data_IF_076795262067
#
_entry.id   IF_076795262067
#
_cell.length_a   1.000
_cell.length_b   1.000
_cell.length_c   1.000
_cell.angle_alpha   90.00
_cell.angle_beta   90.00
_cell.angle_gamma   90.00
#
_symmetry.space_group_name_H-M   'P 1'
#
loop_
_entity.id
_entity.type
_entity.pdbx_description
1 polymer ?
#
# COMPACT_ATOMS: atom_id res chain seq x y z
N UNK A 1 -10.65 2.78 -1.64
CA UNK A 1 -8.91 4.14 -1.75
C UNK A 1 -8.13 2.77 -1.54
N UNK A 2 -7.28 2.76 -2.35
CA UNK A 2 -5.92 1.71 -2.08
C UNK A 2 -4.91 2.08 -2.14
N UNK A 3 -4.45 3.42 -1.53
CA UNK A 3 -3.43 3.93 -1.50
C UNK A 3 -2.54 3.98 -0.24
N UNK A 4 -2.69 3.44 0.66
CA UNK A 4 -2.03 3.13 2.31
C UNK A 4 -1.86 1.61 2.37
N UNK A 5 -1.06 1.25 3.45
CA UNK A 5 -1.02 -0.15 4.06
C UNK A 5 -1.72 -0.14 5.48
N UNK A 6 -1.73 1.19 6.09
CA UNK A 6 -2.44 1.67 7.55
C UNK A 6 -3.17 0.46 7.96
N UNK A 7 -4.39 -0.02 7.49
CA UNK A 7 -5.83 -0.78 7.33
C UNK A 7 -4.97 -2.41 6.80
N UNK A 8 -3.64 -2.72 6.67
CA UNK A 8 -3.78 -4.08 7.02
C UNK A 8 -3.85 -4.93 8.24
N UNK A 9 -4.51 -5.66 8.01
CA UNK A 9 -4.56 -7.13 8.72
C UNK A 9 -4.81 -8.54 8.56
N UNK A 10 -4.58 -9.39 9.58
CA UNK A 10 -4.79 -10.67 9.28
C UNK A 10 -5.87 -11.03 9.39
N UNK A 11 -6.62 -11.86 8.36
CA UNK A 11 -7.67 -12.88 8.18
C UNK A 11 -7.32 -14.06 9.72
N UNK A 12 -8.33 -14.33 10.34
CA UNK A 12 -8.25 -15.69 11.55
C UNK A 12 -9.09 -16.79 10.79
N UNK A 13 -10.05 -16.25 10.48
CA UNK A 13 -11.76 -17.17 10.40
C UNK A 13 -12.35 -16.29 9.52
N UNK A 14 -13.06 -17.20 8.82
CA UNK A 14 -14.45 -16.17 7.56
C UNK A 14 -13.64 -15.80 6.35
N UNK A 15 -12.40 -16.57 5.61
CA UNK A 15 -11.96 -15.86 4.33
C UNK A 15 -13.20 -16.27 3.63
N UNK A 16 -13.78 -16.93 3.73
CA UNK A 16 -14.60 -17.48 2.86
C UNK A 16 -16.18 -16.27 2.72
N UNK A 17 -15.93 -15.76 3.57
CA UNK A 17 -17.23 -14.53 3.31
C UNK A 17 -16.79 -13.20 3.11
N UNK A 18 -15.62 -12.94 2.37
CA UNK A 18 -15.03 -11.64 2.00
C UNK A 18 -14.51 -11.91 0.54
N UNK A 19 -14.50 -10.72 -0.19
CA UNK A 19 -14.62 -10.94 -1.22
C UNK A 19 -12.84 -10.73 -1.87
N UNK A 20 -12.69 -11.44 -3.21
CA UNK A 20 -11.57 -11.76 -3.73
C UNK A 20 -10.81 -10.44 -3.44
N UNK A 21 -9.40 -10.40 -3.55
CA UNK A 21 -8.91 -9.57 -3.09
C UNK A 21 -8.24 -8.83 -4.67
N UNK A 22 -8.61 -7.81 -4.98
CA UNK A 22 -8.06 -7.32 -6.47
C UNK A 22 -6.51 -7.42 -6.48
N UNK A 23 -6.12 -7.11 -7.93
CA UNK A 23 -4.53 -7.13 -8.15
C UNK A 23 -4.08 -5.44 -7.45
N UNK A 24 -4.76 -4.51 -7.64
CA UNK A 24 -4.38 -3.32 -7.09
C UNK A 24 -3.92 -3.63 -5.35
N UNK A 25 -4.84 -4.61 -4.61
CA UNK A 25 -4.50 -4.21 -3.08
C UNK A 25 -3.72 -5.29 -3.04
N UNK A 26 -3.45 -6.47 -3.79
CA UNK A 26 -2.14 -7.49 -3.95
C UNK A 26 -0.41 -6.32 -3.94
N UNK A 27 -0.71 -5.80 -4.70
CA UNK A 27 0.56 -4.86 -5.49
C UNK A 27 0.76 -3.74 -4.14
N UNK A 28 -0.56 -3.20 -3.05
CA UNK A 28 -0.09 -2.63 -2.09
C UNK A 28 0.68 -2.92 -1.02
N UNK A 29 -0.07 -4.40 -1.02
CA UNK A 29 0.45 -5.04 0.51
C UNK A 29 1.79 -5.50 0.13
N UNK A 30 1.97 -5.88 -1.07
CA UNK A 30 3.39 -6.23 -1.28
C UNK A 30 4.32 -5.14 -0.67
N UNK A 31 3.94 -3.83 -0.43
CA UNK A 31 4.50 -2.89 0.46
C UNK A 31 4.03 -2.75 2.19
N UNK A 32 3.18 -3.79 2.88
CA UNK A 32 2.92 -3.63 4.22
C UNK A 32 3.71 -4.27 4.82
N UNK A 33 3.88 -3.91 6.65
CA UNK A 33 4.71 -4.60 7.41
C UNK A 33 3.91 -6.13 7.70
N UNK A 34 5.24 -7.15 7.99
CA UNK A 34 5.23 -8.28 8.32
C UNK A 34 3.55 -8.92 7.13
N UNK A 35 3.77 -9.22 5.86
CA UNK A 35 2.92 -9.36 5.23
C UNK A 35 2.72 -11.52 5.55
N UNK A 36 1.56 -11.43 5.19
CA UNK A 36 1.53 -12.60 5.53
C UNK A 36 0.28 -13.35 4.34
N UNK A 37 0.40 -14.92 4.37
CA UNK A 37 -0.73 -15.02 3.30
C UNK A 37 -2.37 -14.39 3.63
N UNK A 38 -2.52 -14.48 4.28
CA UNK A 38 -4.06 -14.61 5.21
C UNK A 38 -4.13 -12.98 5.39
N UNK A 39 -3.08 -12.13 4.93
CA UNK A 39 -3.61 -10.58 4.89
C UNK A 39 -4.37 -9.94 3.97
N UNK A 40 -4.62 -8.43 4.16
CA UNK A 40 -5.94 -8.06 3.81
C UNK A 40 -5.79 -6.63 3.90
N UNK A 41 -6.22 -5.67 2.95
CA UNK A 41 -6.39 -4.50 3.40
C UNK A 41 -7.50 -4.31 3.79
N UNK A 42 -8.23 -4.16 4.50
CA UNK A 42 -9.34 -3.87 5.33
C UNK A 42 -10.49 -2.98 4.96
N UNK A 43 -9.77 -2.02 3.91
CA UNK A 43 -10.92 -1.07 3.21
C UNK A 43 -11.15 -1.38 2.19
N UNK A 44 -10.76 -2.89 1.54
CA UNK A 44 -10.48 -3.15 0.54
C UNK A 44 -11.81 -4.68 0.45
N UNK A 45 -11.40 -5.37 1.74
CA UNK A 45 -12.56 -6.51 2.28
C UNK A 45 -13.63 -6.18 2.41
N UNK A 46 -14.72 -6.68 1.05
CA UNK A 46 -15.77 -6.31 0.81
C UNK A 46 -16.89 -7.69 2.32
N UNK A 47 -17.18 -7.68 3.23
CA UNK A 47 -17.63 -8.84 4.15
C UNK A 47 -19.25 -9.20 3.65
N UNK A 48 -19.55 -10.33 3.98
CA UNK A 48 -20.44 -11.01 3.31
C UNK A 48 -21.69 -11.93 4.35
N UNK A 49 -20.00 -12.29 5.63
CA UNK A 49 -20.87 -12.96 6.87
C UNK A 49 -20.18 -12.56 8.24
N UNK A 50 -19.54 -13.45 8.77
CA UNK A 50 -19.16 -12.87 10.35
C UNK A 50 -17.03 -13.43 9.97
N UNK A 51 -16.61 -13.09 10.23
CA UNK A 51 -15.11 -12.42 10.45
C UNK A 51 -14.15 -12.01 10.97
N UNK A 52 -13.02 -12.95 11.49
CA UNK A 52 -12.27 -12.49 12.84
C UNK A 52 -10.71 -12.20 12.41
N UNK A 53 -10.32 -10.95 12.66
CA UNK A 53 -9.03 -10.91 12.24
C UNK A 53 -7.78 -9.88 13.41
N UNK A 54 -7.39 -9.98 13.06
CA UNK A 54 -6.06 -9.96 13.86
C UNK A 54 -5.38 -8.65 13.10
N UNK A 55 -4.73 -7.35 14.10
CA UNK A 55 -4.26 -6.57 13.64
C UNK A 55 -2.35 -6.65 13.81
N UNK A 56 -1.75 -6.20 12.88
CA UNK A 56 -0.50 -5.85 13.08
C UNK A 56 0.47 -5.27 14.44
N UNK A 57 1.06 -5.76 14.91
CA UNK A 57 1.83 -5.08 16.12
C UNK A 57 2.28 -3.64 15.78
N UNK A 58 2.43 -3.41 14.37
CA UNK A 58 3.09 -2.39 13.82
C UNK A 58 2.28 -2.05 12.44
N UNK A 59 2.29 -0.84 12.00
CA UNK A 59 1.69 -0.53 10.81
C UNK A 59 2.52 0.65 10.12
N UNK A 60 2.71 0.88 8.10
CA UNK A 60 3.85 1.69 8.14
C UNK A 60 2.98 2.76 7.85
N UNK A 61 3.05 3.64 8.30
CA UNK A 61 2.52 5.24 8.02
C UNK A 61 3.67 6.46 7.20
N UNK A 62 3.38 6.59 5.49
CA UNK A 62 4.40 7.15 4.57
C UNK A 62 4.59 8.15 5.14
N UNK A 63 3.27 9.42 5.69
CA UNK A 63 3.33 10.41 5.99
C UNK A 63 3.82 10.76 7.27
N UNK A 64 4.02 10.13 8.39
CA UNK A 64 4.73 10.72 9.74
C UNK A 64 6.05 9.43 9.85
N UNK A 65 6.38 8.18 9.23
CA UNK A 65 7.49 7.78 9.38
C UNK A 65 8.59 8.47 8.43
N UNK A 66 8.38 9.79 7.64
CA UNK A 66 9.35 10.79 6.94
C UNK A 66 10.06 10.18 6.14
N UNK A 67 9.64 9.13 5.21
CA UNK A 67 9.57 8.73 4.00
C UNK A 67 9.03 9.16 2.91
N UNK A 68 9.93 10.26 2.17
CA UNK A 68 9.60 10.95 0.82
C UNK A 68 9.13 9.68 0.26
N UNK A 69 8.04 9.52 -0.29
CA UNK A 69 7.72 8.49 -1.33
C UNK A 69 7.82 8.99 -2.68
N UNK A 70 9.46 8.99 -3.07
CA UNK A 70 9.52 9.13 -4.88
C UNK A 70 8.80 8.14 -5.18
N UNK A 71 7.75 8.26 -5.42
CA UNK A 71 7.19 7.36 -6.80
C UNK A 71 7.01 7.86 -7.99
N UNK A 72 7.42 7.91 -8.81
CA UNK A 72 8.29 8.04 -10.11
C UNK A 72 9.02 9.13 -10.43
N UNK A 73 10.90 8.81 -10.68
CA UNK A 73 11.50 9.81 -11.39
C UNK A 73 11.89 8.73 -12.38
N UNK A 74 10.98 8.54 -13.46
CA UNK A 74 11.22 8.11 -14.67
C UNK A 74 11.24 9.78 -15.50
N UNK A 75 12.49 10.07 -16.03
CA UNK A 75 12.39 11.48 -16.91
C UNK A 75 12.52 12.83 -16.57
N UNK A 76 12.76 13.54 -15.50
CA UNK A 76 13.39 14.26 -15.05
C UNK A 76 14.89 14.78 -14.72
N UNK A 77 15.58 14.33 -15.69
CA UNK A 77 17.06 14.71 -15.49
C UNK A 77 17.93 15.34 -16.79
N UNK A 78 16.70 15.74 -17.76
CA UNK A 78 17.27 16.21 -18.59
C UNK A 78 16.96 17.41 -19.28
N UNK A 79 16.03 17.87 -19.06
CA UNK A 79 15.34 19.40 -18.89
C UNK A 79 15.64 20.05 -18.19
N UNK A 80 16.64 20.06 -16.66
CA UNK A 80 17.18 20.91 -15.64
C UNK A 80 18.42 20.92 -15.97
N UNK A 81 19.35 20.37 -16.87
CA UNK A 81 20.96 20.58 -17.49
C UNK A 81 20.31 21.48 -18.43
N UNK A 82 19.42 21.54 -19.58
CA UNK A 82 19.26 21.90 -20.88
C UNK A 82 19.18 23.17 -20.78
N UNK A 83 18.42 24.12 -19.33
CA UNK A 83 18.10 25.34 -19.08
C UNK A 83 19.38 26.16 -18.63
N UNK A 84 20.12 25.15 -17.81
CA UNK A 84 21.47 25.93 -17.15
C UNK A 84 22.70 26.44 -18.26
N UNK A 85 22.43 25.73 -19.36
CA UNK A 85 23.48 26.33 -20.18
C UNK A 85 23.14 27.65 -21.13
N UNK A 86 21.67 27.52 -21.51
CA UNK A 86 21.14 28.39 -22.15
C UNK A 86 21.18 30.37 -21.20
N UNK A 87 22.24 30.45 -20.50
CA UNK A 87 21.99 31.63 -20.21
C UNK A 87 23.66 32.88 -21.08
N UNK A 88 23.53 33.27 -21.80
CA UNK A 88 24.62 34.34 -22.11
C UNK A 88 25.44 34.98 -21.09
#
# INVERSE_FOLDING_TARGET
>A
SCACTTCHLYIKEGEQNLSEPEDKELDRLDTAWDLRTNSRLGCQAVISGDVVVEFPMYTRNYVQEGGAIQLGKSDQTEDEKKAAEVRP
#
